data_IF_322463722738
#
_entry.id   IF_322463722738
#
_cell.length_a   1.000
_cell.length_b   1.000
_cell.length_c   1.000
_cell.angle_alpha   90.00
_cell.angle_beta   90.00
_cell.angle_gamma   90.00
#
_symmetry.space_group_name_H-M   'P 1'
#
loop_
_entity.id
_entity.type
_entity.pdbx_description
1 polymer ?
#
# COMPACT_ATOMS: atom_id res chain seq x y z
N UNK A 1 -25.14 -11.76 -14.60
CA UNK A 1 -25.23 -13.32 -15.02
C UNK A 1 -24.20 -14.27 -14.52
N UNK A 2 -24.22 -15.25 -13.20
CA UNK A 2 -23.58 -15.53 -12.32
C UNK A 2 -23.26 -16.70 -12.83
N UNK A 3 -21.82 -16.82 -12.83
CA UNK A 3 -20.81 -17.94 -13.85
C UNK A 3 -20.14 -18.36 -12.62
N UNK A 4 -20.71 -19.41 -12.29
CA UNK A 4 -19.77 -20.08 -11.45
C UNK A 4 -18.23 -20.44 -11.45
N UNK A 5 -17.08 -20.15 -10.56
CA UNK A 5 -15.91 -21.01 -10.42
C UNK A 5 -15.40 -20.92 -9.17
N UNK A 6 -15.01 -22.14 -8.70
CA UNK A 6 -15.09 -22.64 -7.09
C UNK A 6 -14.26 -21.58 -6.24
N UNK A 7 -14.82 -21.17 -4.92
CA UNK A 7 -13.60 -20.39 -4.12
C UNK A 7 -12.51 -21.52 -4.25
N UNK A 8 -11.07 -20.85 -4.49
CA UNK A 8 -9.60 -21.38 -3.77
C UNK A 8 -9.13 -20.60 -3.19
N UNK A 9 -9.61 -21.13 -1.89
CA UNK A 9 -8.46 -21.38 -0.86
C UNK A 9 -9.18 -21.41 0.53
N UNK A 10 -8.37 -22.46 0.80
CA UNK A 10 -8.72 -23.16 2.22
C UNK A 10 -8.61 -22.60 3.59
N UNK A 11 -8.05 -21.66 3.61
CA UNK A 11 -7.70 -20.89 4.69
C UNK A 11 -9.09 -20.34 5.51
N UNK A 12 -9.75 -20.23 6.56
CA UNK A 12 -10.71 -19.44 7.33
C UNK A 12 -11.11 -18.36 7.80
N UNK A 13 -9.37 -17.72 7.58
CA UNK A 13 -9.24 -16.13 7.87
C UNK A 13 -9.60 -15.19 6.88
N UNK A 14 -9.86 -15.45 5.77
CA UNK A 14 -9.66 -14.82 4.14
C UNK A 14 -11.21 -14.55 3.62
N UNK A 15 -11.81 -13.00 4.29
CA UNK A 15 -13.25 -12.98 3.95
C UNK A 15 -13.51 -12.47 2.37
N UNK A 16 -12.62 -12.24 1.89
CA UNK A 16 -12.61 -11.61 0.40
C UNK A 16 -11.50 -12.27 -0.15
N UNK A 17 -12.01 -12.88 -2.05
CA UNK A 17 -10.94 -13.68 -2.54
C UNK A 17 -10.31 -12.33 -3.23
N UNK A 18 -9.24 -12.09 -3.63
CA UNK A 18 -7.94 -11.36 -4.40
C UNK A 18 -8.84 -10.70 -5.52
N UNK A 19 -9.32 -11.61 -6.45
CA UNK A 19 -9.80 -10.67 -7.32
C UNK A 19 -11.43 -10.66 -8.02
N UNK A 20 -11.46 -10.25 -6.58
CA UNK A 20 -13.22 -9.40 -6.90
C UNK A 20 -12.74 -8.01 -6.21
N UNK A 21 -14.02 -7.10 -6.68
CA UNK A 21 -14.15 -5.62 -5.91
C UNK A 21 -12.87 -4.74 -6.25
N UNK A 22 -11.65 -5.38 -6.99
CA UNK A 22 -10.51 -4.65 -7.29
C UNK A 22 -10.48 -3.08 -6.86
N UNK A 23 -11.46 -2.30 -6.93
CA UNK A 23 -11.29 -1.01 -6.75
C UNK A 23 -11.39 -0.38 -5.44
N UNK A 24 -12.55 -1.08 -5.05
CA UNK A 24 -13.04 -1.10 -3.63
C UNK A 24 -11.87 -1.64 -2.93
N UNK A 25 -11.00 -3.00 -2.59
CA UNK A 25 -10.07 -3.12 -2.03
C UNK A 25 -8.48 -2.58 -2.30
N UNK A 26 -8.44 -1.88 -3.51
CA UNK A 26 -7.56 -1.22 -3.77
C UNK A 26 -7.32 0.45 -3.19
N UNK A 27 -8.74 0.74 -2.65
CA UNK A 27 -9.07 2.36 -1.82
C UNK A 27 -8.66 1.69 -0.83
N UNK A 28 -9.26 0.77 -0.29
CA UNK A 28 -9.52 0.60 1.25
C UNK A 28 -7.96 0.10 1.67
N UNK A 29 -6.93 -0.20 1.10
CA UNK A 29 -5.51 -0.89 1.11
C UNK A 29 -4.99 0.48 1.30
N UNK A 30 -4.93 1.75 0.46
CA UNK A 30 -4.44 2.71 0.23
C UNK A 30 -4.76 3.78 1.22
N UNK A 31 -5.81 3.68 1.64
CA UNK A 31 -5.94 4.60 3.01
C UNK A 31 -5.60 4.03 3.97
N UNK A 32 -5.71 2.49 3.85
CA UNK A 32 -4.43 2.04 5.33
C UNK A 32 -3.72 2.44 5.26
N UNK A 33 -2.69 2.33 3.96
CA UNK A 33 -1.51 2.52 3.98
C UNK A 33 -0.81 3.88 4.07
N UNK A 34 -1.72 4.90 3.76
CA UNK A 34 -1.60 6.22 3.88
C UNK A 34 -1.44 6.54 5.50
N UNK A 35 -2.75 6.21 5.83
CA UNK A 35 -2.56 6.32 7.64
C UNK A 35 -1.65 5.96 8.21
N UNK A 36 -1.00 4.70 8.01
CA UNK A 36 0.07 4.04 8.66
C UNK A 36 1.42 4.89 8.57
N UNK A 37 1.13 5.78 6.93
CA UNK A 37 2.33 6.71 6.94
C UNK A 37 2.08 7.90 7.39
N UNK A 38 1.21 8.24 7.55
CA UNK A 38 0.95 9.58 8.41
C UNK A 38 1.77 9.69 9.76
N UNK A 39 0.90 8.34 10.59
CA UNK A 39 1.78 8.36 11.99
C UNK A 39 3.01 8.11 11.76
N UNK A 40 3.75 6.81 11.19
CA UNK A 40 4.99 7.44 10.90
C UNK A 40 5.82 8.44 10.60
N UNK A 41 5.11 9.10 9.94
CA UNK A 41 6.08 10.87 9.41
C UNK A 41 5.65 11.59 10.58
N UNK A 42 4.34 11.48 11.23
CA UNK A 42 4.51 12.30 12.27
C UNK A 42 5.28 11.56 13.70
N UNK A 43 5.48 10.36 13.87
CA UNK A 43 6.41 10.02 14.60
C UNK A 43 7.78 10.46 14.14
N UNK A 44 8.63 10.22 12.96
CA UNK A 44 9.68 10.89 12.86
C UNK A 44 10.13 12.17 12.78
N UNK A 45 9.00 13.03 12.72
CA UNK A 45 9.21 14.49 12.70
C UNK A 45 9.55 14.67 14.19
N UNK A 46 8.49 14.05 15.11
CA UNK A 46 8.93 14.27 16.74
C UNK A 46 9.84 13.92 17.59
N UNK A 47 10.65 12.98 16.73
CA UNK A 47 11.70 11.86 17.32
C UNK A 47 12.89 12.81 16.95
N UNK A 48 12.96 13.11 15.42
CA UNK A 48 14.31 13.60 14.41
C UNK A 48 14.77 14.70 15.03
N UNK A 49 15.82 15.16 15.57
CA UNK A 49 16.39 16.11 15.75
C UNK A 49 16.46 17.37 15.12
N UNK A 50 15.95 18.66 14.83
CA UNK A 50 15.16 19.35 13.92
C UNK A 50 16.66 19.76 12.86
N UNK A 51 16.25 19.64 11.07
CA UNK A 51 17.38 19.83 10.53
C UNK A 51 17.56 21.35 10.34
N UNK A 52 18.38 21.94 10.27
CA UNK A 52 19.02 23.46 10.13
C UNK A 52 18.34 24.13 8.67
N UNK A 53 17.04 23.80 8.04
CA UNK A 53 16.10 24.30 7.17
C UNK A 53 16.01 25.54 7.38
N UNK A 54 15.21 26.59 5.79
CA UNK A 54 15.10 27.65 6.16
C UNK A 54 13.05 28.09 6.62
N UNK A 55 13.03 26.57 6.36
CA UNK A 55 11.50 26.15 6.74
C UNK A 55 10.58 26.11 8.14
N UNK A 56 9.33 26.47 8.89
CA UNK A 56 9.06 26.67 9.92
C UNK A 56 9.06 24.67 10.52
N UNK A 57 9.61 24.51 11.23
CA UNK A 57 9.42 23.08 11.77
C UNK A 57 8.03 22.64 11.55
N UNK A 58 7.23 23.26 12.08
CA UNK A 58 5.47 23.00 12.01
C UNK A 58 5.64 22.31 10.25
N UNK A 59 6.03 22.82 9.67
CA UNK A 59 5.63 22.63 7.95
C UNK A 59 6.70 21.51 7.62
N UNK A 60 7.83 21.41 8.03
CA UNK A 60 8.40 20.35 7.67
C UNK A 60 8.06 18.62 8.32
N UNK A 61 7.61 18.69 9.19
CA UNK A 61 6.58 18.21 10.22
C UNK A 61 5.73 17.48 8.75
N UNK A 62 4.84 18.93 8.74
CA UNK A 62 3.67 18.09 7.40
C UNK A 62 4.44 17.44 6.01
N UNK A 63 5.09 17.84 5.91
CA UNK A 63 6.15 17.41 4.53
C UNK A 63 6.31 16.46 4.80
N UNK A 64 7.14 15.94 5.61
CA UNK A 64 7.71 14.42 6.10
C UNK A 64 6.04 13.51 5.83
N UNK A 65 5.48 13.82 6.87
CA UNK A 65 4.18 13.04 7.22
C UNK A 65 3.11 12.84 5.69
N UNK A 66 3.31 13.95 4.85
CA UNK A 66 2.84 13.88 3.45
C UNK A 66 3.51 13.03 2.50
N UNK A 67 4.51 12.92 2.76
CA UNK A 67 5.86 11.82 1.75
C UNK A 67 5.33 10.69 2.15
N UNK A 68 5.61 10.58 3.62
CA UNK A 68 5.39 8.90 4.48
C UNK A 68 3.78 8.12 3.78
N UNK A 69 2.87 9.05 4.04
CA UNK A 69 1.15 8.98 3.72
C UNK A 69 1.74 8.75 2.06
N UNK A 70 2.12 9.26 1.26
CA UNK A 70 2.30 9.12 -0.07
C UNK A 70 2.96 7.91 -0.21
N UNK A 71 4.05 7.24 -0.05
CA UNK A 71 4.45 6.44 0.05
C UNK A 71 4.07 4.96 0.53
N UNK A 72 3.73 5.12 1.55
CA UNK A 72 2.84 3.59 2.08
C UNK A 72 1.65 3.51 1.42
N UNK A 73 0.45 4.75 1.62
CA UNK A 73 -0.29 4.38 0.79
C UNK A 73 -0.36 4.19 -1.02
N UNK A 74 0.39 4.99 -1.65
CA UNK A 74 1.05 4.60 -3.11
C UNK A 74 1.38 2.60 -2.85
N UNK A 75 1.96 2.74 -2.23
CA UNK A 75 2.59 0.96 -1.77
C UNK A 75 1.69 -0.01 -1.62
N UNK A 76 0.81 0.28 -0.66
CA UNK A 76 -0.50 -0.44 0.13
C UNK A 76 -1.88 -0.62 -1.36
N UNK A 77 -1.58 0.11 -1.88
CA UNK A 77 -2.80 0.54 -3.13
C UNK A 77 -2.51 -0.24 -4.61
N UNK A 78 -0.84 -0.10 -4.78
CA UNK A 78 -0.18 -0.84 -5.98
C UNK A 78 -0.10 -2.51 -5.61
N UNK A 79 0.08 -3.30 -4.00
CA UNK A 79 0.00 -4.19 -4.11
C UNK A 79 -1.23 -4.55 -4.04
N UNK A 80 -2.36 -4.10 -3.50
CA UNK A 80 -3.44 -4.37 -3.69
C UNK A 80 -4.16 -4.97 -5.10
N UNK A 81 -3.77 -3.78 -6.20
CA UNK A 81 -3.98 -3.56 -7.51
C UNK A 81 -3.30 -4.91 -7.77
N UNK A 82 -2.27 -5.44 -7.67
CA UNK A 82 -1.28 -6.13 -8.35
C UNK A 82 -1.75 -7.45 -7.74
N UNK A 83 -2.11 -7.97 -6.60
CA UNK A 83 -2.96 -9.03 -6.14
C UNK A 83 -4.11 -9.25 -6.47
N UNK A 84 -5.02 -8.40 -6.86
CA UNK A 84 -6.08 -8.68 -7.42
C UNK A 84 -5.67 -8.68 -9.21
N UNK A 85 -5.39 -7.49 -9.66
CA UNK A 85 -5.11 -8.05 -11.16
C UNK A 85 -4.94 -9.36 -11.84
N UNK A 86 -3.50 -9.73 -10.23
CA UNK A 86 -2.72 -11.24 -10.92
C UNK A 86 -3.68 -12.71 -10.67
N UNK A 87 -4.88 -12.32 -9.97
CA UNK A 87 -5.50 -13.04 -9.14
C UNK A 87 -6.54 -13.65 -10.40
N UNK A 88 -7.79 -11.68 -10.96
CA UNK A 88 -8.25 -12.15 -11.99
C UNK A 88 -7.92 -12.35 -13.06
N UNK A 89 -6.36 -12.47 -13.37
CA UNK A 89 -6.13 -12.82 -14.92
C UNK A 89 -5.26 -14.20 -14.81
N UNK A 90 -5.24 -14.99 -13.32
CA UNK A 90 -4.57 -15.86 -13.75
C UNK A 90 -6.31 -17.18 -13.12
N UNK A 91 -7.20 -16.51 -12.96
CA UNK A 91 -8.60 -17.05 -11.83
C UNK A 91 -8.01 -17.92 -10.80
N UNK A 92 -6.47 -17.96 -10.09
CA UNK A 92 -5.87 -18.55 -9.16
C UNK A 92 -5.63 -17.48 -8.08
N UNK A 93 -5.59 -17.92 -6.51
CA UNK A 93 -5.85 -17.23 -5.61
C UNK A 93 -4.22 -18.01 -5.09
N UNK A 94 -3.61 -17.20 -4.88
CA UNK A 94 -1.97 -18.12 -4.71
C UNK A 94 -1.04 -17.08 -3.92
N UNK A 95 -0.56 -17.57 -3.12
CA UNK A 95 0.76 -16.55 -2.21
C UNK A 95 1.90 -15.75 -3.70
N UNK A 96 1.69 -16.50 -4.79
CA UNK A 96 2.63 -15.44 -5.86
C UNK A 96 2.10 -14.62 -6.21
N UNK A 97 0.58 -14.39 -6.15
CA UNK A 97 0.00 -12.69 -6.26
C UNK A 97 0.49 -12.04 -5.33
N UNK A 98 0.51 -12.22 -4.00
CA UNK A 98 1.00 -11.20 -2.73
C UNK A 98 2.49 -10.98 -3.06
N UNK A 99 3.10 -12.12 -3.23
CA UNK A 99 4.92 -11.64 -3.77
C UNK A 99 4.97 -10.94 -4.81
N UNK A 100 3.97 -11.26 -5.99
CA UNK A 100 4.34 -10.03 -7.15
C UNK A 100 4.01 -8.59 -6.60
N UNK A 101 2.99 -8.54 -6.04
CA UNK A 101 2.46 -7.32 -5.08
C UNK A 101 3.50 -6.56 -4.37
N UNK A 102 3.87 -7.89 -3.67
CA UNK A 102 5.66 -7.27 -2.88
C UNK A 102 6.36 -6.96 -3.83
N UNK A 103 6.82 -7.10 -4.63
CA UNK A 103 7.57 -6.59 -5.88
C UNK A 103 7.44 -5.46 -6.40
N UNK A 104 6.16 -4.98 -7.04
CA UNK A 104 5.57 -3.67 -7.32
C UNK A 104 5.46 -3.02 -6.37
N UNK A 105 5.10 -3.36 -5.29
CA UNK A 105 5.07 -1.99 -4.09
C UNK A 105 6.36 -1.54 -3.54
N UNK A 106 7.21 -2.55 -3.32
CA UNK A 106 9.29 -2.54 -3.10
C UNK A 106 9.71 -1.83 -4.14
N UNK A 107 9.53 -2.27 -5.90
CA UNK A 107 9.98 -1.20 -6.36
C UNK A 107 9.36 0.57 -6.51
N UNK A 108 8.29 0.90 -6.26
CA UNK A 108 7.56 2.38 -5.40
C UNK A 108 8.69 2.56 -4.53
N UNK A 109 9.10 1.84 -3.40
CA UNK A 109 9.86 2.21 -2.00
C UNK A 109 11.24 2.17 -2.91
N UNK A 110 12.01 2.10 -4.04
CA UNK A 110 13.34 2.47 -4.46
C UNK A 110 13.11 3.37 -5.59
N UNK A 111 12.40 3.52 -6.27
CA UNK A 111 12.32 5.18 -7.00
C UNK A 111 11.96 5.83 -5.94
N UNK A 112 11.04 5.57 -5.31
CA UNK A 112 10.40 7.07 -3.71
C UNK A 112 12.23 7.30 -3.18
N UNK A 113 12.91 6.35 -2.89
CA UNK A 113 14.06 6.83 -1.96
C UNK A 113 15.55 7.84 -2.92
N UNK A 114 14.93 7.85 -4.27
CA UNK A 114 15.65 8.89 -5.09
C UNK A 114 15.63 10.15 -5.20
N UNK A 115 14.37 10.34 -4.63
CA UNK A 115 13.49 11.99 -4.65
C UNK A 115 13.39 12.39 -3.28
N UNK A 116 13.64 11.56 -2.29
CA UNK A 116 13.61 11.93 -1.32
C UNK A 116 14.96 12.18 -0.51
#
# INVERSE_FOLDING_TARGET
>A
MPGHGCPKFDEPWMEELDGENCVQRTMSFAVQGALVGGFYGAAYSALKIPDPEPTPLILQSFIHMKNYSLLLGGAAGLFALTTCTSASMREKDDPLNWFLGGVVSGSLFGFSSEYW
#
